data_IF_244819006754
#
_entry.id   IF_244819006754
#
_cell.length_a   1.000
_cell.length_b   1.000
_cell.length_c   1.000
_cell.angle_alpha   90.00
_cell.angle_beta   90.00
_cell.angle_gamma   90.00
#
_symmetry.space_group_name_H-M   'P 1'
#
loop_
_entity.id
_entity.type
_entity.pdbx_description
1 polymer ?
#
# COMPACT_ATOMS: atom_id res chain seq x y z
N UNK A 1 3.24 28.18 -2.38
CA UNK A 1 2.28 27.79 -3.43
C UNK A 1 1.41 26.17 -2.68
N UNK A 2 0.72 26.10 -2.62
CA UNK A 2 -0.48 24.74 -2.41
C UNK A 2 0.29 23.50 -2.89
N UNK A 3 0.82 23.55 -4.09
CA UNK A 3 1.52 22.33 -4.69
C UNK A 3 2.53 22.06 -3.59
N UNK A 4 3.26 22.52 -3.75
CA UNK A 4 4.64 22.72 -2.73
C UNK A 4 4.16 22.29 -1.59
N UNK A 5 3.16 22.20 -0.88
CA UNK A 5 3.26 22.10 0.47
C UNK A 5 2.94 20.63 0.67
N UNK A 6 1.96 20.03 -0.38
CA UNK A 6 2.07 18.79 -0.19
C UNK A 6 2.48 18.10 -1.36
N UNK A 7 3.54 18.21 -1.42
CA UNK A 7 4.65 17.54 -2.40
C UNK A 7 5.61 17.35 -1.08
N UNK A 8 5.91 17.94 -0.23
CA UNK A 8 6.86 18.43 0.69
C UNK A 8 6.36 17.13 1.72
N UNK A 9 4.92 17.57 2.21
CA UNK A 9 3.88 16.20 2.88
C UNK A 9 4.36 15.30 2.53
N UNK A 10 3.68 14.68 1.31
CA UNK A 10 3.67 13.79 0.42
C UNK A 10 5.19 12.85 0.54
N UNK A 11 6.16 13.12 0.44
CA UNK A 11 7.74 13.04 0.78
C UNK A 11 8.07 12.52 2.42
N UNK A 12 7.54 13.46 3.04
CA UNK A 12 7.94 13.54 4.28
C UNK A 12 7.15 12.44 4.83
N UNK A 13 5.64 11.71 4.36
CA UNK A 13 4.74 10.85 4.93
C UNK A 13 5.45 9.74 4.36
N UNK A 14 5.79 9.38 3.20
CA UNK A 14 6.50 8.50 2.68
C UNK A 14 7.60 7.68 2.96
N UNK A 15 8.52 8.65 3.01
CA UNK A 15 9.87 8.21 4.14
C UNK A 15 9.27 7.91 5.64
N UNK A 16 8.29 8.41 6.17
CA UNK A 16 7.76 7.41 7.10
C UNK A 16 7.39 6.19 7.45
N UNK A 17 6.67 6.05 6.45
CA UNK A 17 6.01 4.73 6.34
C UNK A 17 7.17 3.53 5.28
N UNK A 18 8.18 4.11 4.54
CA UNK A 18 9.14 3.67 4.23
C UNK A 18 10.08 3.08 5.18
N UNK A 19 10.12 3.80 6.61
CA UNK A 19 11.19 3.54 8.02
C UNK A 19 10.09 2.54 8.33
N UNK A 20 8.61 2.75 8.68
CA UNK A 20 7.99 1.53 9.54
C UNK A 20 8.14 0.14 8.52
N UNK A 21 7.90 0.58 7.38
CA UNK A 21 8.29 -1.32 6.62
C UNK A 21 9.00 -1.98 6.64
N UNK A 22 10.62 -0.82 6.60
CA UNK A 22 12.05 -1.26 7.08
C UNK A 22 11.66 -2.35 8.94
N UNK A 23 11.49 -1.55 9.69
CA UNK A 23 11.12 -2.22 10.86
C UNK A 23 10.53 -3.14 11.21
N UNK A 24 9.10 -2.99 10.68
CA UNK A 24 8.28 -4.23 10.51
C UNK A 24 8.57 -5.62 10.14
N UNK A 25 9.13 -5.27 8.76
CA UNK A 25 10.70 -6.29 7.67
C UNK A 25 11.11 -7.39 8.77
N UNK A 26 12.20 -6.38 9.09
CA UNK A 26 13.23 -7.05 10.59
C UNK A 26 12.40 -7.68 11.73
N UNK A 27 11.50 -6.96 12.06
CA UNK A 27 10.66 -7.51 13.19
C UNK A 27 10.23 -8.88 12.83
N UNK A 28 9.48 -9.36 11.58
CA UNK A 28 8.53 -10.13 11.09
C UNK A 28 9.45 -11.26 10.46
N UNK A 29 11.32 -11.38 10.11
CA UNK A 29 12.00 -12.26 9.43
C UNK A 29 12.11 -12.87 10.98
N UNK A 30 12.97 -11.65 11.97
CA UNK A 30 13.18 -12.19 13.23
C UNK A 30 12.36 -13.53 14.21
N UNK A 31 10.68 -13.19 14.34
CA UNK A 31 9.95 -13.78 14.56
C UNK A 31 9.72 -15.36 13.83
N UNK A 32 9.84 -14.97 12.73
CA UNK A 32 9.23 -16.27 11.75
C UNK A 32 10.99 -16.90 11.86
N UNK A 33 11.54 -16.54 11.96
CA UNK A 33 12.98 -17.29 11.93
C UNK A 33 13.19 -17.83 13.58
N UNK A 34 12.79 -17.29 14.41
CA UNK A 34 12.19 -18.02 16.11
C UNK A 34 11.37 -19.30 16.20
N UNK A 35 10.24 -18.72 14.97
CA UNK A 35 9.48 -20.27 15.28
C UNK A 35 9.58 -21.18 14.60
N UNK A 36 10.11 -20.98 13.37
CA UNK A 36 10.44 -21.87 12.48
C UNK A 36 11.68 -22.90 12.70
N UNK A 37 12.52 -22.27 13.73
CA UNK A 37 13.79 -22.85 14.44
C UNK A 37 12.96 -23.70 15.45
N UNK A 38 11.79 -23.45 16.32
CA UNK A 38 11.45 -24.34 17.14
C UNK A 38 10.47 -25.84 16.20
N UNK A 39 9.61 -25.12 15.15
CA UNK A 39 9.12 -26.15 13.99
C UNK A 39 9.13 -26.13 13.23
N UNK A 40 10.18 -26.52 12.02
CA UNK A 40 10.82 -26.15 10.97
C UNK A 40 9.68 -27.37 9.85
N UNK A 41 9.02 -27.91 10.63
CA UNK A 41 7.79 -28.74 9.62
C UNK A 41 7.00 -28.21 10.03
N UNK A 42 6.87 -26.82 10.30
CA UNK A 42 5.51 -26.22 9.77
C UNK A 42 5.74 -25.32 8.74
N UNK A 43 7.26 -24.94 8.26
CA UNK A 43 7.13 -24.21 7.38
C UNK A 43 6.30 -23.82 6.25
N UNK A 44 5.81 -24.86 5.54
CA UNK A 44 4.49 -24.53 4.20
C UNK A 44 3.40 -23.93 4.54
N UNK A 45 2.79 -24.54 6.24
CA UNK A 45 2.03 -24.22 6.60
C UNK A 45 1.78 -22.87 7.14
N UNK A 46 2.89 -22.37 7.66
CA UNK A 46 3.02 -20.58 8.14
C UNK A 46 3.03 -19.98 7.13
N UNK A 47 4.15 -20.40 6.10
CA UNK A 47 4.00 -19.42 4.89
C UNK A 47 2.48 -19.36 4.39
N UNK A 48 1.99 -20.99 3.93
CA UNK A 48 0.35 -20.54 3.15
C UNK A 48 -0.37 -19.66 4.45
N UNK A 49 -0.46 -19.73 5.56
CA UNK A 49 -1.05 -18.93 6.17
C UNK A 49 -0.84 -17.76 6.10
N UNK A 50 0.17 -17.24 6.66
CA UNK A 50 1.27 -15.29 6.18
C UNK A 50 0.19 -15.17 4.74
N UNK A 51 1.01 -16.04 3.47
CA UNK A 51 -0.01 -15.65 2.55
C UNK A 51 -1.34 -14.77 2.16
N UNK A 52 -1.89 -15.90 2.99
CA UNK A 52 -3.38 -16.14 3.48
C UNK A 52 -4.10 -14.93 3.88
N UNK A 53 -3.45 -14.38 5.13
CA UNK A 53 -3.78 -12.95 5.69
C UNK A 53 -3.48 -12.08 4.99
N UNK A 54 -2.45 -11.94 4.62
CA UNK A 54 -1.72 -10.74 3.73
C UNK A 54 -2.71 -10.33 2.41
N UNK A 55 -2.85 -11.47 1.58
CA UNK A 55 -4.05 -11.22 0.71
C UNK A 55 -4.90 -10.53 1.55
N UNK A 56 -6.06 -11.13 2.31
CA UNK A 56 -7.13 -10.93 2.93
C UNK A 56 -7.12 -9.19 3.23
N UNK A 57 -5.95 -8.87 3.65
CA UNK A 57 -5.22 -7.64 4.35
C UNK A 57 -5.16 -6.76 2.83
N UNK A 58 -4.26 -7.43 1.94
CA UNK A 58 -4.61 -6.42 0.96
C UNK A 58 -5.78 -5.75 0.01
N UNK A 59 -6.42 -6.71 -0.01
CA UNK A 59 -7.96 -7.31 -0.61
C UNK A 59 -8.63 -5.38 -0.40
N UNK A 60 -8.60 -5.15 1.14
CA UNK A 60 -9.05 -4.26 1.34
C UNK A 60 -8.85 -2.48 0.94
N UNK A 61 -7.34 -2.92 1.05
CA UNK A 61 -6.59 -1.30 1.60
C UNK A 61 -6.33 -1.29 -0.35
N UNK A 62 -6.57 -2.17 -1.06
CA UNK A 62 -6.45 -1.55 -2.33
C UNK A 62 -7.84 -0.84 -2.54
N UNK A 63 -8.97 -1.46 -2.20
CA UNK A 63 -10.26 -0.53 -2.84
C UNK A 63 -9.88 0.83 -2.29
N UNK A 64 -9.51 0.93 -0.63
CA UNK A 64 -9.07 1.96 0.02
C UNK A 64 -8.33 3.24 -1.16
N UNK A 65 -7.01 2.56 -1.49
CA UNK A 65 -6.20 2.86 -2.46
C UNK A 65 -6.63 3.77 -4.08
N UNK A 66 -7.69 2.58 -4.43
CA UNK A 66 -8.28 3.39 -5.43
C UNK A 66 -9.01 4.65 -5.31
N UNK A 67 -10.14 4.39 -3.59
CA UNK A 67 -10.81 5.75 -3.41
C UNK A 67 -9.62 7.25 -3.66
N UNK A 68 -8.64 6.47 -2.83
CA UNK A 68 -7.77 7.78 -2.13
C UNK A 68 -7.22 8.62 -3.77
N UNK A 69 -7.42 7.41 -4.72
CA UNK A 69 -6.65 8.91 -6.01
C UNK A 69 -8.26 9.11 -6.70
N UNK A 70 -8.80 8.55 -6.28
CA UNK A 70 -10.13 9.42 -6.58
C UNK A 70 -10.54 10.83 -5.77
N UNK A 71 -9.92 10.92 -4.74
CA UNK A 71 -9.95 12.19 -3.86
C UNK A 71 -8.90 13.20 -4.42
N UNK A 72 -7.68 12.57 -5.31
CA UNK A 72 -6.49 13.41 -5.44
C UNK A 72 -7.16 13.47 -6.91
N UNK A 73 -7.77 13.00 -7.18
CA UNK A 73 -8.29 13.87 -8.94
C UNK A 73 -9.37 14.76 -8.54
N UNK A 74 -10.40 14.55 -7.64
CA UNK A 74 -10.77 15.90 -7.31
C UNK A 74 -10.03 17.33 -6.59
N UNK A 75 -9.04 16.96 -5.66
CA UNK A 75 -8.45 18.19 -5.54
C UNK A 75 -7.40 18.45 -6.66
N UNK A 76 -6.78 17.86 -7.17
CA UNK A 76 -6.24 18.04 -8.73
C UNK A 76 -7.48 19.33 -9.95
N UNK A 77 -9.00 18.63 -9.65
CA UNK A 77 -9.71 19.22 -9.99
C UNK A 77 -10.17 20.89 -9.56
N UNK A 78 -10.25 20.37 -8.43
CA UNK A 78 -10.24 21.88 -8.27
C UNK A 78 -9.83 22.99 -7.66
N UNK A 79 -8.32 22.39 -7.44
CA UNK A 79 -7.34 23.56 -7.04
C UNK A 79 -6.74 24.00 -8.08
N UNK A 80 -6.38 23.07 -9.30
CA UNK A 80 -5.50 23.70 -10.52
C UNK A 80 -6.06 23.63 -11.51
N UNK A 81 -7.10 24.07 -11.87
CA UNK A 81 -7.88 24.27 -13.07
C UNK A 81 -7.27 24.95 -14.02
N UNK A 82 -7.08 24.11 -15.30
CA UNK A 82 -6.80 24.62 -17.02
C UNK A 82 -4.98 24.42 -16.59
N UNK A 83 -4.40 23.87 -15.57
CA UNK A 83 -3.45 23.57 -15.52
C UNK A 83 -2.98 22.09 -15.28
N UNK A 84 -3.90 21.48 -15.04
CA UNK A 84 -3.33 19.90 -14.38
C UNK A 84 -4.67 18.79 -15.37
N UNK A 85 -4.84 19.10 -16.91
CA UNK A 85 -5.62 18.07 -17.51
C UNK A 85 -4.83 17.12 -18.21
N UNK A 86 -3.70 17.37 -18.50
CA UNK A 86 -2.73 16.05 -18.64
C UNK A 86 -2.60 15.54 -17.78
N UNK A 87 -2.65 15.91 -16.31
CA UNK A 87 -2.10 14.53 -14.83
C UNK A 87 -3.32 14.16 -14.70
N UNK A 88 -4.73 14.69 -14.71
CA UNK A 88 -5.63 14.57 -14.66
C UNK A 88 -6.13 12.86 -15.36
N UNK A 89 -5.90 13.09 -16.89
CA UNK A 89 -5.97 11.94 -17.49
C UNK A 89 -5.51 11.18 -17.21
N UNK A 90 -4.41 10.85 -16.75
CA UNK A 90 -3.03 9.88 -16.51
C UNK A 90 -3.47 9.46 -15.01
N UNK A 91 -4.10 10.63 -14.47
CA UNK A 91 -4.67 9.83 -12.64
C UNK A 91 -5.80 8.73 -13.30
N UNK A 92 -6.91 9.23 -13.64
CA UNK A 92 -8.10 8.63 -13.96
C UNK A 92 -8.00 7.02 -14.70
N UNK A 93 -6.70 7.60 -16.05
CA UNK A 93 -6.51 6.07 -16.39
C UNK A 93 -5.78 5.25 -15.12
N UNK A 94 -5.29 5.62 -14.89
CA UNK A 94 -4.18 4.62 -13.23
C UNK A 94 -5.38 4.16 -12.25
N UNK A 95 -6.35 5.35 -11.82
CA UNK A 95 -7.73 4.47 -11.06
C UNK A 95 -8.19 3.45 -11.80
N UNK A 96 -8.44 3.75 -13.05
CA UNK A 96 -9.45 2.36 -14.06
C UNK A 96 -8.77 1.18 -14.47
N UNK A 97 -7.21 1.51 -14.16
CA UNK A 97 -7.09 -0.14 -14.59
C UNK A 97 -6.45 -0.62 -13.56
N UNK A 98 -6.11 0.16 -12.11
CA UNK A 98 -6.26 -0.12 -10.99
C UNK A 98 -7.01 -0.81 -10.26
N UNK A 99 -8.20 -0.30 -10.56
CA UNK A 99 -10.22 -0.46 -10.29
C UNK A 99 -10.21 -1.97 -11.10
N UNK A 100 -10.02 -2.27 -11.88
CA UNK A 100 -9.91 -3.09 -12.95
C UNK A 100 -9.20 -4.73 -13.06
N UNK A 101 -7.21 -4.21 -12.46
CA UNK A 101 -6.91 -5.03 -11.85
C UNK A 101 -7.69 -5.69 -10.61
N UNK A 102 -7.89 -5.01 -9.40
CA UNK A 102 -8.40 -5.22 -8.52
C UNK A 102 -9.82 -6.24 -8.60
N UNK A 103 -10.51 -5.93 -9.24
CA UNK A 103 -11.69 -6.32 -10.07
C UNK A 103 -11.33 -7.48 -9.89
N UNK A 104 -10.47 -8.08 -10.97
CA UNK A 104 -10.12 -9.21 -11.34
C UNK A 104 -8.89 -10.32 -10.20
N UNK A 105 -8.84 -9.64 -9.74
CA UNK A 105 -8.18 -10.17 -8.42
C UNK A 105 -9.08 -11.16 -7.25
N UNK A 106 -9.85 -10.07 -7.17
CA UNK A 106 -11.02 -10.48 -6.55
C UNK A 106 -11.83 -11.72 -7.34
N UNK A 107 -11.91 -11.64 -8.16
CA UNK A 107 -13.07 -12.64 -8.91
C UNK A 107 -12.44 -13.86 -9.20
N UNK A 108 -10.99 -13.98 -9.21
CA UNK A 108 -10.26 -15.35 -9.02
C UNK A 108 -10.20 -16.09 -7.82
N UNK A 109 -10.79 -15.19 -6.56
CA UNK A 109 -10.26 -15.75 -5.54
C UNK A 109 -11.14 -16.46 -5.24
N UNK A 110 -10.91 -18.13 -4.31
CA UNK A 110 -11.73 -19.03 -4.03
C UNK A 110 -11.94 -17.89 -2.86
N UNK A 111 -13.08 -18.72 -1.89
CA UNK A 111 -13.28 -18.85 -0.31
C UNK A 111 -12.34 -19.11 0.26
N UNK A 112 -11.10 -18.78 0.87
CA UNK A 112 -9.78 -19.39 1.11
C UNK A 112 -10.33 -18.96 2.61
N UNK A 113 -10.11 -20.21 3.76
CA UNK A 113 -10.09 -20.26 4.96
C UNK A 113 -8.82 -20.51 5.12
N UNK A 114 -7.95 -19.35 5.96
CA UNK A 114 -6.78 -19.51 6.24
C UNK A 114 -6.57 -20.51 7.18
N UNK A 115 -5.57 -22.09 6.90
CA UNK A 115 -5.52 -22.30 8.14
C UNK A 115 -4.13 -21.78 8.83
N UNK A 116 -4.18 -22.07 9.93
CA UNK A 116 -3.32 -22.10 10.92
C UNK A 116 -2.53 -23.02 11.36
N UNK A 117 -1.03 -23.27 11.88
CA UNK A 117 -0.22 -23.97 11.70
C UNK A 117 -0.35 -24.68 13.09
N UNK A 118 -0.48 -26.03 13.26
CA UNK A 118 -0.66 -26.97 14.31
C UNK A 118 0.33 -26.56 15.28
N UNK A 119 1.61 -26.70 15.12
CA UNK A 119 3.01 -26.60 16.36
C UNK A 119 3.29 -25.09 16.66
N UNK A 120 2.76 -24.15 16.36
CA UNK A 120 3.20 -23.21 16.40
C UNK A 120 2.26 -22.68 17.62
N UNK A 121 2.71 -21.58 18.75
CA UNK A 121 1.90 -21.20 19.82
C UNK A 121 1.19 -19.65 19.52
N UNK A 122 0.06 -19.88 19.63
CA UNK A 122 -0.82 -18.82 19.05
C UNK A 122 -0.83 -17.31 19.28
N UNK A 123 0.05 -16.99 20.47
CA UNK A 123 -0.11 -15.74 20.61
C UNK A 123 0.89 -15.04 19.84
N UNK A 124 2.32 -16.03 20.19
CA UNK A 124 3.35 -15.45 18.90
C UNK A 124 2.70 -15.15 17.43
N UNK A 125 2.22 -16.43 16.67
CA UNK A 125 1.34 -16.55 15.65
C UNK A 125 0.41 -14.99 15.77
N UNK A 126 -0.37 -14.54 16.30
CA UNK A 126 -1.30 -13.33 16.42
C UNK A 126 -0.84 -12.32 16.54
N UNK A 127 0.59 -12.36 17.25
CA UNK A 127 1.69 -10.99 17.42
C UNK A 127 1.89 -10.76 16.15
N UNK A 128 2.18 -12.19 15.20
CA UNK A 128 3.14 -11.89 13.74
C UNK A 128 2.34 -11.26 12.52
N UNK A 129 0.72 -12.07 12.99
CA UNK A 129 -0.26 -11.80 11.90
C UNK A 129 -0.55 -10.26 12.25
N UNK A 130 -0.67 -9.59 13.17
CA UNK A 130 -0.79 -7.96 13.57
C UNK A 130 0.43 -7.07 12.72
N UNK A 131 1.89 -7.92 12.52
CA UNK A 131 2.76 -6.94 12.10
C UNK A 131 2.90 -7.32 10.70
N UNK A 132 2.04 -8.44 10.08
CA UNK A 132 2.21 -8.77 8.75
C UNK A 132 1.17 -7.53 8.36
N UNK A 133 -0.43 -7.61 8.64
CA UNK A 133 -1.36 -6.77 8.40
C UNK A 133 -0.78 -5.21 8.38
N UNK A 134 -0.03 -4.60 9.72
CA UNK A 134 0.48 -3.41 9.77
C UNK A 134 1.52 -3.21 8.55
N UNK A 135 2.58 -4.02 8.39
CA UNK A 135 3.26 -3.93 7.03
C UNK A 135 2.58 -3.94 5.69
N UNK A 136 1.40 -4.78 5.49
CA UNK A 136 0.57 -4.62 4.34
C UNK A 136 -0.11 -3.33 4.13
N UNK A 137 -0.46 -2.62 5.37
CA UNK A 137 -0.69 -1.00 5.71
C UNK A 137 0.04 -0.14 4.97
N UNK A 138 1.59 -0.19 5.82
CA UNK A 138 2.37 0.58 5.27
C UNK A 138 3.02 0.40 4.03
N UNK A 139 2.83 -0.59 3.46
CA UNK A 139 2.84 -0.55 1.86
C UNK A 139 1.95 0.34 0.91
N UNK A 140 0.65 0.04 1.37
CA UNK A 140 -0.50 0.89 0.63
C UNK A 140 -0.07 2.47 1.24
N UNK A 141 0.25 2.76 2.07
CA UNK A 141 0.09 4.55 2.53
C UNK A 141 1.80 4.61 1.69
N UNK A 142 2.85 3.68 1.78
CA UNK A 142 4.16 4.58 0.89
C UNK A 142 3.42 4.70 -0.25
N UNK A 143 3.16 3.51 -1.50
CA UNK A 143 2.81 3.60 -2.14
C UNK A 143 1.68 4.95 -2.95
N UNK A 144 0.52 5.14 -1.86
CA UNK A 144 0.04 6.31 -2.02
C UNK A 144 0.47 7.49 -2.19
N UNK A 145 1.54 7.73 -1.07
CA UNK A 145 2.70 8.92 -0.83
C UNK A 145 3.59 8.91 -2.35
N UNK A 146 3.96 7.81 -2.62
CA UNK A 146 4.93 7.69 -4.04
C UNK A 146 3.90 8.45 -5.11
N UNK A 147 2.50 8.27 -5.14
CA UNK A 147 2.36 8.47 -6.04
C UNK A 147 1.99 10.25 -6.08
N UNK A 148 1.01 10.80 -4.70
CA UNK A 148 0.70 12.24 -4.43
C UNK A 148 2.78 12.93 -5.11
N UNK A 149 3.39 12.52 -4.05
CA UNK A 149 4.89 13.10 -4.78
C UNK A 149 5.20 13.52 -6.65
N UNK A 150 4.85 12.40 -6.60
CA UNK A 150 4.85 12.34 -7.98
C UNK A 150 4.15 13.47 -9.07
N UNK A 151 2.71 13.47 -8.93
CA UNK A 151 1.98 14.07 -9.59
C UNK A 151 2.08 15.37 -8.93
N UNK A 152 2.27 15.78 -7.70
CA UNK A 152 2.59 17.12 -7.08
C UNK A 152 4.33 17.50 -7.69
N UNK A 153 4.97 16.77 -7.78
CA UNK A 153 6.24 17.26 -8.34
C UNK A 153 6.09 18.00 -10.38
N UNK A 154 5.55 16.98 -10.48
CA UNK A 154 5.24 17.18 -12.10
C UNK A 154 4.13 18.27 -12.37
N UNK A 155 3.19 18.36 -11.36
CA UNK A 155 2.08 19.85 -11.31
C UNK A 155 3.15 21.44 -10.95
N UNK A 156 4.56 20.67 -10.18
CA UNK A 156 5.00 22.64 -9.85
C UNK A 156 6.06 22.49 -11.22
N UNK A 157 6.52 21.55 -11.79
CA UNK A 157 6.93 21.50 -12.93
C UNK A 157 6.64 22.39 -14.08
N UNK A 158 4.97 21.75 -14.46
CA UNK A 158 4.26 22.43 -15.07
C UNK A 158 3.96 24.10 -15.02
N UNK A 159 3.53 24.43 -13.63
CA UNK A 159 2.92 25.56 -13.25
C UNK A 159 4.38 26.61 -13.29
N UNK A 160 5.54 26.23 -13.57
CA UNK A 160 6.90 26.74 -13.16
C UNK A 160 6.70 27.29 -15.00
N UNK A 161 6.91 26.08 -15.44
CA UNK A 161 6.99 26.91 -17.55
C UNK A 161 5.53 27.57 -17.85
N UNK A 162 4.65 27.58 -17.32
CA UNK A 162 3.45 28.42 -17.77
C UNK A 162 3.48 29.99 -17.50
N UNK A 163 4.57 30.07 -16.09
CA UNK A 163 4.83 31.78 -15.84
C UNK A 163 5.63 32.40 -16.57
N UNK A 164 6.19 31.65 -17.82
CA UNK A 164 7.32 32.03 -18.64
C UNK A 164 6.87 32.81 -19.93
#
# INVERSE_FOLDING_TARGET
PKATKRLLKAQGLKNKYLGFIVTTENYIDRQRAKMLKANPEEQENFDNYMSCISGKEAKDLQRRLVKDIGYLEEEFTKDYPGHSEKLLENLKLCRVILEQHFNELQSKEKHMTCIKPKNINVNELVDLQRSYQGQVSNYKYMNQFKLEENYFSHLIEHLKKSIV
#
